data_IF_918826314218
#
_entry.id   IF_918826314218
#
_cell.length_a   1.000
_cell.length_b   1.000
_cell.length_c   1.000
_cell.angle_alpha   90.00
_cell.angle_beta   90.00
_cell.angle_gamma   90.00
#
_symmetry.space_group_name_H-M   'P 1'
#
loop_
_entity.id
_entity.type
_entity.pdbx_description
1 polymer ?
#
# COMPACT_ATOMS: atom_id res chain seq x y z
N UNK A 1 16.59 21.08 21.82
CA UNK A 1 15.89 21.39 21.08
C UNK A 1 15.42 20.31 20.23
N UNK A 2 13.91 19.69 20.77
CA UNK A 2 13.91 18.82 20.29
C UNK A 2 12.86 18.75 19.12
N UNK A 3 13.36 18.94 17.94
CA UNK A 3 12.54 18.96 16.58
C UNK A 3 11.51 18.20 16.34
N UNK A 4 10.17 18.92 16.15
CA UNK A 4 9.42 18.82 15.60
C UNK A 4 9.24 17.57 14.32
N UNK A 5 9.12 16.38 14.56
CA UNK A 5 8.53 15.71 13.37
C UNK A 5 7.44 16.08 12.36
N UNK A 6 7.78 17.37 11.42
CA UNK A 6 6.07 17.66 10.43
C UNK A 6 5.89 16.68 9.60
N UNK A 7 4.75 16.34 9.89
CA UNK A 7 3.60 15.51 9.30
C UNK A 7 3.96 15.71 7.87
N UNK A 8 3.96 14.92 6.93
CA UNK A 8 4.25 14.90 5.88
C UNK A 8 2.83 15.64 5.07
N UNK A 9 2.80 16.53 4.14
CA UNK A 9 1.24 16.99 3.75
C UNK A 9 0.34 15.92 3.43
N UNK A 10 -0.59 16.09 3.71
CA UNK A 10 -2.04 14.88 2.98
C UNK A 10 -1.81 14.61 1.41
N UNK A 11 -1.56 13.57 1.09
CA UNK A 11 -1.51 13.14 -0.09
C UNK A 11 -2.60 14.02 -1.49
N UNK A 12 -1.71 15.06 -1.75
CA UNK A 12 -3.68 15.53 -3.15
C UNK A 12 -4.26 14.47 -3.87
N UNK A 13 -5.01 14.75 -3.94
CA UNK A 13 -5.91 13.12 -4.83
C UNK A 13 -5.29 13.73 -6.00
N UNK A 14 -5.06 11.83 -6.20
CA UNK A 14 -4.31 11.52 -7.47
C UNK A 14 -5.64 11.26 -8.24
N UNK A 15 -5.20 11.81 -10.04
CA UNK A 15 -6.19 11.48 -10.83
C UNK A 15 -6.65 10.08 -10.18
N UNK A 16 -8.33 10.10 -10.22
CA UNK A 16 -8.79 8.93 -9.05
C UNK A 16 -8.13 7.56 -10.24
N UNK A 17 -7.36 6.65 -9.86
CA UNK A 17 -7.34 5.16 -10.81
C UNK A 17 -8.98 4.80 -11.00
N UNK A 18 -8.46 4.24 -12.71
CA UNK A 18 -9.93 4.28 -13.94
C UNK A 18 -10.43 2.79 -12.57
N UNK A 19 -11.49 2.84 -11.89
CA UNK A 19 -12.10 1.62 -11.08
C UNK A 19 -11.61 0.99 -9.79
N UNK A 20 -12.32 0.61 -9.51
CA UNK A 20 -12.07 -0.10 -8.46
C UNK A 20 -11.05 -1.82 -9.20
N UNK A 21 -9.91 -1.84 -7.95
CA UNK A 21 -8.89 -3.09 -8.35
C UNK A 21 -9.48 -4.16 -8.05
N UNK A 22 -9.39 -5.35 -9.33
CA UNK A 22 -9.87 -6.15 -9.29
C UNK A 22 -9.03 -7.42 -8.40
N UNK A 23 -7.76 -7.41 -8.10
CA UNK A 23 -6.42 -8.59 -7.94
C UNK A 23 -5.98 -7.20 -7.02
N UNK A 24 -4.93 -7.67 -6.20
CA UNK A 24 -3.99 -7.18 -5.28
C UNK A 24 -2.61 -6.81 -6.42
N UNK A 25 -2.22 -7.62 -7.39
CA UNK A 25 -1.37 -7.03 -8.21
C UNK A 25 -2.03 -5.51 -8.80
N UNK A 26 -2.91 -5.56 -9.29
CA UNK A 26 -4.22 -4.36 -9.68
C UNK A 26 -3.67 -2.85 -8.79
N UNK A 27 -4.37 -3.79 -7.67
CA UNK A 27 -4.60 -2.60 -6.53
C UNK A 27 -2.83 -1.92 -6.13
N UNK A 28 -1.79 -3.25 -6.21
CA UNK A 28 -0.28 -2.95 -6.46
C UNK A 28 0.34 -1.63 -7.24
N UNK A 29 0.32 -1.93 -8.03
CA UNK A 29 0.25 -1.22 -9.39
C UNK A 29 -0.17 0.54 -9.73
N UNK A 30 -2.11 0.33 -8.99
CA UNK A 30 -2.44 1.54 -8.93
C UNK A 30 -2.02 2.49 -7.84
N UNK A 31 -0.94 1.88 -6.39
CA UNK A 31 -0.99 2.54 -5.69
C UNK A 31 0.85 2.92 -6.28
N UNK A 32 1.34 2.00 -6.92
CA UNK A 32 2.92 2.40 -7.36
C UNK A 32 2.71 3.62 -8.19
N UNK A 33 1.44 3.74 -9.34
CA UNK A 33 1.31 5.18 -10.11
C UNK A 33 1.28 5.87 -9.07
N UNK A 34 0.15 6.29 -8.23
CA UNK A 34 0.20 7.00 -7.86
C UNK A 34 1.32 7.74 -6.68
N UNK A 35 2.01 7.04 -6.43
CA UNK A 35 3.38 7.79 -5.90
C UNK A 35 3.94 8.08 -6.82
N UNK A 36 4.43 7.53 -8.49
CA UNK A 36 5.26 7.74 -8.89
C UNK A 36 4.72 9.45 -9.41
N UNK A 37 3.44 9.42 -9.57
CA UNK A 37 2.92 10.44 -9.77
C UNK A 37 3.10 11.99 -8.90
N UNK A 38 3.10 11.78 -7.74
CA UNK A 38 3.84 12.55 -6.47
C UNK A 38 5.38 13.15 -6.73
N UNK A 39 5.83 12.11 -7.01
CA UNK A 39 7.54 12.11 -7.41
C UNK A 39 8.16 12.89 -8.42
N UNK A 40 6.76 12.22 -9.40
CA UNK A 40 7.40 13.13 -10.83
C UNK A 40 6.95 15.01 -11.14
N UNK A 41 5.67 15.17 -10.11
CA UNK A 41 5.02 16.32 -9.73
C UNK A 41 6.40 17.46 -9.41
N UNK A 42 7.25 17.59 -8.59
CA UNK A 42 8.09 18.63 -8.92
C UNK A 42 8.77 18.49 -9.57
N UNK A 43 8.98 17.43 -10.22
CA UNK A 43 10.71 17.66 -11.25
C UNK A 43 9.65 18.84 -12.98
N UNK A 44 8.77 18.57 -12.98
CA UNK A 44 7.75 18.94 -13.97
C UNK A 44 7.02 20.84 -13.72
N UNK A 45 7.14 20.56 -12.32
CA UNK A 45 6.57 22.34 -11.62
C UNK A 45 7.62 23.16 -11.67
N UNK A 46 8.69 23.52 -12.37
CA UNK A 46 10.06 23.40 -12.25
C UNK A 46 10.13 23.73 -13.68
N UNK A 47 9.26 23.15 -14.59
CA UNK A 47 10.60 23.36 -16.26
C UNK A 47 8.72 24.32 -16.88
N UNK A 48 9.45 25.53 -17.27
CA UNK A 48 8.05 26.41 -17.70
C UNK A 48 7.69 27.38 -17.28
N UNK A 49 7.68 27.77 -15.63
CA UNK A 49 7.47 29.17 -15.21
C UNK A 49 8.31 30.01 -15.91
N UNK A 50 8.27 30.41 -17.07
CA UNK A 50 8.71 31.76 -17.28
C UNK A 50 7.82 32.52 -16.96
N UNK A 51 7.84 33.79 -16.07
CA UNK A 51 6.64 34.93 -15.67
C UNK A 51 6.09 35.79 -16.64
N UNK A 52 6.37 35.69 -17.85
CA UNK A 52 5.92 36.38 -18.83
C UNK A 52 5.19 35.58 -19.60
N UNK A 53 5.28 34.35 -19.48
CA UNK A 53 4.49 33.43 -21.25
C UNK A 53 3.97 32.30 -20.33
N UNK A 54 4.46 32.06 -19.47
CA UNK A 54 4.07 30.29 -18.62
C UNK A 54 3.23 30.52 -17.27
N UNK A 55 1.97 29.48 -17.77
CA UNK A 55 1.32 29.09 -16.18
C UNK A 55 -0.04 30.42 -16.56
N UNK A 56 -0.81 29.35 -17.53
CA UNK A 56 -2.63 29.49 -17.65
C UNK A 56 -3.00 28.23 -16.70
N UNK A 57 -4.05 28.41 -16.22
CA UNK A 57 -4.56 27.70 -15.19
C UNK A 57 -4.96 26.13 -16.13
N UNK A 58 -5.56 26.29 -17.23
CA UNK A 58 -5.10 25.19 -18.45
C UNK A 58 -3.97 24.78 -18.80
N UNK A 59 -2.70 25.33 -18.57
CA UNK A 59 -1.77 24.62 -18.94
C UNK A 59 -1.07 23.75 -17.71
N UNK A 60 -1.42 24.55 -16.30
CA UNK A 60 -1.15 23.45 -15.24
C UNK A 60 -2.29 22.09 -15.08
N UNK A 61 -3.46 22.20 -15.43
CA UNK A 61 -4.24 20.75 -15.33
C UNK A 61 -4.18 20.13 -16.61
N UNK A 62 -3.13 20.39 -17.71
CA UNK A 62 -2.60 19.48 -18.65
C UNK A 62 -1.16 19.21 -18.75
N UNK A 63 -0.44 19.82 -17.47
CA UNK A 63 0.41 19.16 -17.11
C UNK A 63 0.17 18.04 -15.99
N UNK A 64 -0.47 18.16 -15.57
CA UNK A 64 -1.11 17.14 -14.14
C UNK A 64 -1.58 15.57 -14.91
N UNK A 65 -2.21 16.26 -15.92
CA UNK A 65 -2.64 15.13 -16.44
C UNK A 65 -1.37 14.02 -17.72
N UNK A 66 -0.68 14.85 -17.87
CA UNK A 66 0.73 14.43 -18.36
C UNK A 66 1.73 13.62 -17.72
N UNK A 67 1.69 14.30 -16.35
CA UNK A 67 2.22 13.81 -15.07
C UNK A 67 1.90 12.36 -14.98
N UNK A 68 0.34 12.27 -14.70
CA UNK A 68 -0.61 11.05 -14.55
C UNK A 68 -0.47 9.84 -15.46
N UNK A 69 -0.54 10.36 -16.70
CA UNK A 69 -0.37 9.51 -17.86
C UNK A 69 0.94 9.27 -17.60
N UNK A 70 2.33 9.58 -17.76
CA UNK A 70 3.53 9.23 -17.27
C UNK A 70 3.82 7.97 -16.43
N UNK A 71 3.16 8.78 -15.17
CA UNK A 71 3.41 7.77 -13.98
C UNK A 71 2.53 6.31 -13.96
N UNK A 72 1.29 6.44 -14.74
CA UNK A 72 0.92 4.82 -14.96
C UNK A 72 1.45 4.27 -15.95
N UNK A 73 2.16 4.65 -17.04
CA UNK A 73 2.94 4.31 -18.33
C UNK A 73 4.13 3.35 -17.59
N UNK A 74 4.89 4.40 -16.18
CA UNK A 74 5.90 3.93 -15.77
C UNK A 74 5.56 2.73 -14.99
N UNK A 75 4.41 2.62 -13.94
CA UNK A 75 4.23 1.56 -12.79
C UNK A 75 3.95 0.39 -13.84
N UNK A 76 3.08 0.61 -15.30
CA UNK A 76 2.55 -0.65 -15.97
C UNK A 76 3.65 -1.66 -16.80
N UNK A 77 4.88 -0.48 -16.63
CA UNK A 77 5.94 -1.15 -17.39
C UNK A 77 7.17 -1.81 -16.38
N UNK A 78 6.88 -1.82 -14.80
CA UNK A 78 7.31 -2.62 -14.19
C UNK A 78 7.97 -1.48 -12.73
N UNK A 79 7.72 -0.77 -12.91
CA UNK A 79 8.10 0.79 -12.26
C UNK A 79 9.24 0.72 -11.37
N UNK A 80 9.16 1.29 -10.21
CA UNK A 80 10.53 1.14 -9.38
C UNK A 80 10.52 -0.40 -8.14
N UNK A 81 9.70 -1.09 -8.57
CA UNK A 81 9.10 -2.24 -7.88
C UNK A 81 8.28 -2.41 -6.51
N UNK A 82 7.71 -1.25 -6.15
CA UNK A 82 7.18 -0.82 -4.74
C UNK A 82 6.21 -1.39 -5.08
N UNK A 83 4.98 -1.85 -6.29
CA UNK A 83 3.80 -2.82 -6.37
C UNK A 83 4.07 -4.36 -5.42
N UNK A 84 5.73 -4.88 -5.84
CA UNK A 84 5.54 -6.41 -5.67
C UNK A 84 6.20 -6.54 -4.21
N UNK A 85 6.50 -4.71 -3.66
CA UNK A 85 6.70 -4.88 -2.22
C UNK A 85 5.74 -5.07 -1.33
N UNK A 86 4.33 -4.25 -2.00
CA UNK A 86 3.12 -3.78 -1.02
C UNK A 86 2.21 -4.90 -1.67
N UNK A 87 2.66 -5.52 -2.81
CA UNK A 87 1.19 -6.63 -3.28
C UNK A 87 0.46 -7.68 -1.81
N UNK A 88 1.79 -8.36 -1.52
CA UNK A 88 1.18 -9.23 -0.19
C UNK A 88 0.51 -8.74 0.71
N UNK A 89 0.98 -7.50 1.71
CA UNK A 89 0.08 -6.37 2.38
C UNK A 89 -0.91 -6.08 2.05
N UNK A 90 -1.32 -5.47 0.55
CA UNK A 90 -3.06 -5.05 0.00
C UNK A 90 -3.67 -6.50 0.06
N UNK A 91 -2.62 -7.79 -0.66
CA UNK A 91 -4.20 -8.90 -0.65
C UNK A 91 -4.42 -9.15 1.01
N UNK A 92 -3.72 -9.21 1.82
CA UNK A 92 -4.13 -9.32 3.10
C UNK A 92 -4.91 -8.47 3.56
N UNK A 93 -5.08 -6.92 3.43
CA UNK A 93 -6.00 -6.19 3.56
C UNK A 93 -7.37 -5.92 2.50
N UNK A 94 -7.65 -6.73 1.44
CA UNK A 94 -8.32 -7.34 1.00
C UNK A 94 -9.22 -8.78 0.88
N UNK A 95 -8.69 -9.30 2.23
CA UNK A 95 -8.84 -10.44 2.19
C UNK A 95 -8.94 -11.65 1.31
N UNK A 96 -8.04 -11.26 0.20
CA UNK A 96 -7.50 -12.70 -0.84
C UNK A 96 -6.89 -13.55 -0.13
N UNK A 97 -6.20 -13.41 1.06
CA UNK A 97 -5.61 -14.74 1.91
C UNK A 97 -6.92 -15.75 1.78
N UNK A 98 -7.30 -16.63 0.43
CA UNK A 98 -8.33 -17.37 1.02
C UNK A 98 -7.79 -18.47 2.30
N UNK A 99 -9.04 -18.83 2.88
CA UNK A 99 -8.96 -20.15 3.51
C UNK A 99 -7.95 -20.21 4.29
N UNK A 100 -7.51 -20.16 5.40
CA UNK A 100 -6.21 -20.70 5.93
C UNK A 100 -5.82 -21.96 5.38
N UNK A 101 -4.90 -21.82 5.17
CA UNK A 101 -3.93 -23.36 4.46
C UNK A 101 -4.10 -24.38 5.56
N UNK A 102 -4.32 -25.57 5.39
CA UNK A 102 -4.11 -26.89 6.24
C UNK A 102 -2.92 -26.67 6.87
N UNK A 103 -1.84 -26.20 6.61
CA UNK A 103 -0.57 -26.28 7.47
C UNK A 103 -0.76 -25.37 9.37
N UNK A 104 -1.53 -23.90 8.50
CA UNK A 104 -1.39 -22.75 9.72
C UNK A 104 -3.24 -23.25 10.59
N UNK A 105 -4.03 -24.07 9.96
CA UNK A 105 -5.12 -24.79 10.74
C UNK A 105 -4.32 -25.87 11.10
N UNK A 106 -3.61 -26.67 11.07
CA UNK A 106 -2.51 -27.62 11.89
C UNK A 106 -1.45 -27.15 12.95
N UNK A 107 -0.99 -26.09 12.82
CA UNK A 107 -0.58 -25.42 13.70
C UNK A 107 -1.08 -24.80 14.85
N UNK A 108 -2.48 -24.28 14.29
CA UNK A 108 -3.66 -24.18 15.80
C UNK A 108 -3.79 -25.36 15.99
N UNK A 109 -4.33 -25.84 15.67
CA UNK A 109 -4.68 -27.12 16.35
C UNK A 109 -3.65 -28.65 17.00
N UNK A 110 -2.39 -28.24 16.78
CA UNK A 110 -1.24 -28.17 17.28
C UNK A 110 -1.09 -27.75 18.71
N UNK A 111 -1.32 -26.30 18.40
CA UNK A 111 -0.94 -25.35 19.63
C UNK A 111 -2.24 -25.54 21.22
N UNK A 112 -3.66 -25.68 20.34
CA UNK A 112 -4.35 -26.05 20.94
C UNK A 112 -4.41 -27.25 21.62
N UNK A 113 -3.86 -28.39 21.03
CA UNK A 113 -3.36 -30.04 21.99
C UNK A 113 -2.53 -29.51 23.23
N UNK A 114 -1.23 -28.68 22.70
CA UNK A 114 -0.05 -28.66 23.52
C UNK A 114 -0.87 -27.32 24.59
N UNK A 115 -1.73 -27.11 24.63
CA UNK A 115 -2.13 -26.08 26.20
C UNK A 115 -3.24 -26.27 26.74
N UNK A 116 -3.76 -27.56 26.42
CA UNK A 116 -4.84 -28.59 27.05
C UNK A 116 -3.84 -29.30 27.78
N UNK A 117 -2.78 -29.64 27.56
CA UNK A 117 -1.40 -30.69 27.95
C UNK A 117 -0.96 -29.92 29.50
N UNK A 118 -1.33 -29.04 29.58
CA UNK A 118 -0.72 -27.79 31.16
C UNK A 118 -1.65 -27.77 31.94
N UNK A 119 -3.00 -27.83 32.18
CA UNK A 119 -3.90 -27.76 32.79
C UNK A 119 -4.62 -29.38 33.15
N UNK A 120 -4.40 -30.31 34.28
CA UNK A 120 -4.81 -31.42 34.28
C UNK A 120 -3.68 -32.01 35.34
N UNK A 121 -3.61 -32.23 36.26
CA UNK A 121 -2.72 -32.56 37.41
C UNK A 121 -2.57 -31.70 38.46
N UNK A 122 -3.37 -31.52 39.13
CA UNK A 122 -3.91 -30.58 40.68
C UNK A 122 -5.04 -30.30 40.94
N UNK A 123 -6.00 -31.21 41.49
CA UNK A 123 -6.88 -31.21 41.95
C UNK A 123 -7.36 -32.62 42.14
N UNK A 124 -6.87 -33.74 43.33
CA UNK A 124 -7.61 -34.87 44.19
C UNK A 124 -6.75 -35.68 44.79
N UNK A 125 -5.76 -35.06 45.59
CA UNK A 125 -5.31 -36.85 46.43
C UNK A 125 -4.31 -36.11 47.44
N UNK A 126 -5.23 -35.91 48.58
CA UNK A 126 -4.30 -35.34 50.10
C UNK A 126 -5.49 -35.14 51.41
N UNK A 127 -5.82 -36.34 51.49
CA UNK A 127 -5.78 -37.21 52.81
C UNK A 127 -5.95 -36.96 54.00
N UNK A 128 -6.52 -37.87 54.92
CA UNK A 128 -6.98 -38.23 55.97
C UNK A 128 -7.70 -37.12 56.83
#
# INVERSE_FOLDING_TARGET
>A
MTAAIALPPPIPPAVAPPGKPRTAHEAARQFEAVFLQQMLKPMFASVGRDPLFGGGAGEEIYRDFLVDALARALAKAGGIGIAKAVEGEIATLRGETGVPDAAAAAGLAAYRRNAALGQGTDAGENNS
#
